data_IF_192371282885
#
_entry.id   IF_192371282885
#
_cell.length_a   1.000
_cell.length_b   1.000
_cell.length_c   1.000
_cell.angle_alpha   90.00
_cell.angle_beta   90.00
_cell.angle_gamma   90.00
#
_symmetry.space_group_name_H-M   'P 1'
#
loop_
_entity.id
_entity.type
_entity.pdbx_description
1 polymer ?
#
# COMPACT_ATOMS: atom_id res chain seq x y z
N UNK A 1 51.98 65.95 -32.16
CA UNK A 1 52.57 64.90 -31.42
C UNK A 1 51.87 63.34 -31.54
N UNK A 2 52.68 62.92 -32.74
CA UNK A 2 52.63 61.49 -33.27
C UNK A 2 51.62 60.68 -33.02
N UNK A 3 50.41 59.72 -33.79
CA UNK A 3 49.59 58.76 -33.36
C UNK A 3 50.57 57.59 -32.60
N UNK A 4 50.93 57.20 -31.60
CA UNK A 4 51.98 55.91 -31.23
C UNK A 4 50.80 54.85 -31.41
N UNK A 5 51.58 53.98 -32.47
CA UNK A 5 50.65 52.70 -32.88
C UNK A 5 51.01 51.71 -31.58
N UNK A 6 50.20 52.26 -31.01
CA UNK A 6 50.25 50.47 -30.03
C UNK A 6 49.23 48.97 -30.53
N UNK A 7 49.87 48.86 -30.17
CA UNK A 7 49.53 46.77 -30.63
C UNK A 7 48.20 46.55 -29.67
N UNK A 8 47.37 45.61 -30.00
CA UNK A 8 45.64 45.53 -29.43
C UNK A 8 46.07 44.65 -28.32
N UNK A 9 47.44 43.97 -28.54
CA UNK A 9 47.42 42.84 -27.68
C UNK A 9 48.19 43.91 -26.28
N UNK A 10 49.18 45.13 -26.28
CA UNK A 10 49.06 46.27 -25.31
C UNK A 10 48.42 47.13 -25.22
N UNK A 11 47.02 47.24 -25.53
CA UNK A 11 46.03 47.91 -25.22
C UNK A 11 44.96 47.09 -23.78
N UNK A 12 44.97 45.91 -24.65
CA UNK A 12 44.15 44.55 -23.32
C UNK A 12 44.84 44.56 -22.55
N UNK A 13 46.48 44.87 -22.12
CA UNK A 13 46.96 43.99 -21.11
C UNK A 13 47.10 45.80 -20.10
N UNK A 14 47.29 46.64 -21.07
CA UNK A 14 47.01 48.11 -20.11
C UNK A 14 45.47 47.90 -19.24
N UNK A 15 44.58 48.05 -20.11
CA UNK A 15 43.08 47.72 -19.55
C UNK A 15 42.66 46.96 -18.55
N UNK A 16 43.59 45.27 -18.54
CA UNK A 16 43.54 44.25 -17.36
C UNK A 16 43.89 45.05 -16.74
N UNK A 17 45.31 45.85 -16.24
CA UNK A 17 46.07 46.26 -15.09
C UNK A 17 44.83 47.22 -14.38
N UNK A 18 44.06 48.15 -15.08
CA UNK A 18 42.51 48.85 -14.38
C UNK A 18 41.46 48.34 -14.07
N UNK A 19 41.02 46.93 -14.85
CA UNK A 19 39.84 46.33 -14.21
C UNK A 19 39.92 45.30 -13.40
N UNK A 20 41.32 44.65 -13.76
CA UNK A 20 41.24 43.15 -12.95
C UNK A 20 42.11 43.24 -11.73
N UNK A 21 43.13 43.99 -11.86
CA UNK A 21 43.86 44.42 -10.43
C UNK A 21 43.67 45.72 -9.78
N UNK A 22 43.13 46.35 -10.49
CA UNK A 22 42.32 47.71 -9.49
C UNK A 22 43.19 49.07 -9.67
N UNK A 23 44.28 48.85 -10.51
CA UNK A 23 44.87 49.79 -10.56
C UNK A 23 44.39 51.40 -10.73
N UNK A 24 44.80 52.73 -10.29
CA UNK A 24 44.02 54.05 -10.94
C UNK A 24 44.16 54.06 -12.01
N UNK A 25 43.64 54.86 -12.91
CA UNK A 25 43.64 54.96 -14.33
C UNK A 25 45.26 56.40 -14.36
N UNK A 26 45.29 57.16 -13.57
CA UNK A 26 46.21 57.98 -13.48
C UNK A 26 48.00 57.54 -13.15
N UNK A 27 47.71 55.92 -12.44
CA UNK A 27 48.93 55.48 -12.02
C UNK A 27 49.56 54.53 -13.76
N UNK A 28 48.47 54.04 -13.70
CA UNK A 28 48.49 53.32 -14.87
C UNK A 28 49.50 53.71 -16.17
N UNK A 29 48.74 55.51 -16.40
CA UNK A 29 49.15 56.48 -17.67
C UNK A 29 50.42 56.82 -17.28
N UNK A 30 51.09 56.94 -16.16
CA UNK A 30 52.52 57.60 -15.83
C UNK A 30 53.16 56.12 -15.89
N UNK A 31 53.17 54.88 -15.81
CA UNK A 31 53.57 53.86 -15.80
C UNK A 31 54.13 53.26 -16.90
N UNK A 32 52.87 53.42 -17.95
CA UNK A 32 53.07 53.33 -19.32
C UNK A 32 53.36 53.72 -20.43
N UNK A 33 53.30 55.23 -20.18
CA UNK A 33 53.89 56.55 -20.58
C UNK A 33 52.21 56.37 -22.05
N UNK A 34 50.81 56.40 -21.44
CA UNK A 34 50.26 56.36 -22.10
C UNK A 34 49.08 57.32 -22.23
N UNK A 35 48.50 58.60 -22.47
CA UNK A 35 47.20 59.36 -22.19
C UNK A 35 46.22 58.84 -21.26
N UNK A 36 45.87 59.36 -20.26
CA UNK A 36 44.69 58.99 -19.25
C UNK A 36 43.40 58.52 -20.20
N UNK A 37 43.20 59.75 -21.25
CA UNK A 37 42.50 59.81 -22.55
C UNK A 37 42.33 58.43 -23.15
N UNK A 38 43.58 58.09 -23.95
CA UNK A 38 43.36 56.64 -24.20
C UNK A 38 43.34 55.35 -23.51
N UNK A 39 43.16 55.76 -22.46
CA UNK A 39 42.97 54.60 -21.03
C UNK A 39 41.57 54.39 -21.04
N UNK A 40 41.01 55.49 -20.83
CA UNK A 40 39.51 55.34 -20.98
C UNK A 40 38.76 55.06 -22.31
N UNK A 41 39.31 55.39 -23.71
CA UNK A 41 38.84 54.78 -24.68
C UNK A 41 39.35 53.53 -24.61
N UNK A 42 40.20 52.40 -24.22
CA UNK A 42 40.63 51.01 -24.32
C UNK A 42 39.39 50.61 -23.17
N UNK A 43 39.28 51.46 -22.57
CA UNK A 43 38.40 50.86 -21.16
C UNK A 43 37.10 50.62 -21.96
N UNK A 44 36.71 51.36 -22.46
CA UNK A 44 35.11 51.42 -22.87
C UNK A 44 35.22 50.16 -24.25
N UNK A 45 36.34 50.02 -24.80
CA UNK A 45 36.13 49.42 -25.92
C UNK A 45 36.85 47.97 -25.56
N UNK A 46 37.58 47.24 -24.62
CA UNK A 46 37.68 45.96 -24.23
C UNK A 46 37.08 45.88 -22.91
N UNK A 47 36.78 46.55 -21.93
CA UNK A 47 35.78 46.77 -20.91
C UNK A 47 34.51 46.03 -20.78
N UNK A 48 33.94 45.81 -22.27
CA UNK A 48 32.69 45.35 -22.39
C UNK A 48 32.87 43.95 -22.32
N UNK A 49 33.47 42.54 -22.83
CA UNK A 49 33.69 41.46 -22.48
C UNK A 49 33.50 40.63 -21.58
N UNK A 50 34.06 41.17 -20.05
CA UNK A 50 33.40 40.51 -18.97
C UNK A 50 31.73 40.46 -18.66
N UNK A 51 31.09 41.36 -19.33
CA UNK A 51 30.07 41.08 -19.02
C UNK A 51 29.01 39.86 -20.01
N UNK A 52 29.57 39.73 -21.05
CA UNK A 52 28.94 38.21 -21.46
C UNK A 52 30.20 37.08 -20.89
N UNK A 53 31.03 36.74 -20.55
CA UNK A 53 31.85 36.02 -20.21
C UNK A 53 31.22 36.04 -18.76
N UNK A 54 30.90 36.92 -17.68
CA UNK A 54 29.83 36.21 -16.55
C UNK A 54 28.86 35.72 -16.61
N UNK A 55 27.38 36.24 -17.40
CA UNK A 55 26.95 35.82 -17.70
C UNK A 55 27.12 34.41 -18.06
N UNK A 56 27.71 33.99 -19.01
CA UNK A 56 27.83 32.51 -19.75
C UNK A 56 28.63 31.76 -18.40
N UNK A 57 29.32 32.67 -17.55
CA UNK A 57 29.64 31.62 -16.74
C UNK A 57 28.62 31.33 -15.50
N UNK A 58 27.59 32.26 -15.47
CA UNK A 58 26.30 31.79 -14.63
C UNK A 58 25.31 30.75 -15.05
N UNK A 59 25.25 30.92 -16.32
CA UNK A 59 24.42 30.14 -17.36
C UNK A 59 25.14 28.77 -17.11
N UNK A 60 26.40 27.94 -17.45
CA UNK A 60 27.34 27.33 -17.64
C UNK A 60 27.19 26.47 -15.90
N UNK A 61 27.19 27.23 -14.54
CA UNK A 61 27.41 27.19 -13.10
C UNK A 61 25.91 26.60 -13.37
N UNK A 62 24.60 27.39 -13.39
CA UNK A 62 23.29 26.94 -13.54
C UNK A 62 22.95 25.46 -13.89
N UNK A 63 23.62 25.25 -15.20
CA UNK A 63 23.76 24.04 -16.69
C UNK A 63 24.06 22.84 -15.42
N UNK A 64 25.19 23.02 -15.19
CA UNK A 64 26.17 21.97 -14.47
C UNK A 64 25.25 21.68 -13.36
N UNK A 65 24.87 22.56 -12.13
CA UNK A 65 23.83 22.21 -11.31
C UNK A 65 22.71 21.29 -11.83
N UNK A 66 21.96 22.04 -12.73
CA UNK A 66 20.50 20.69 -12.93
C UNK A 66 21.11 18.97 -13.59
N UNK A 67 22.37 19.24 -14.30
CA UNK A 67 22.66 18.14 -14.82
C UNK A 67 22.85 17.48 -13.80
N UNK A 68 24.06 17.84 -12.82
CA UNK A 68 24.64 17.22 -11.89
C UNK A 68 23.29 16.65 -10.79
N UNK A 69 21.97 17.38 -10.42
CA UNK A 69 20.93 16.97 -9.75
C UNK A 69 20.14 15.79 -10.75
N UNK A 70 19.79 16.10 -12.34
CA UNK A 70 19.36 14.83 -13.32
C UNK A 70 19.67 13.70 -13.07
N UNK A 71 20.86 13.83 -13.34
CA UNK A 71 21.97 12.56 -12.92
C UNK A 71 22.04 11.81 -11.57
N UNK A 72 21.69 12.57 -10.52
CA UNK A 72 21.78 11.87 -9.25
C UNK A 72 20.30 11.48 -8.85
N UNK A 73 19.37 11.93 -9.40
CA UNK A 73 17.91 11.24 -9.50
C UNK A 73 17.79 10.03 -10.36
N UNK A 74 18.22 10.05 -11.30
CA UNK A 74 18.60 8.81 -12.73
C UNK A 74 19.17 8.24 -11.65
N UNK A 75 20.51 7.97 -11.28
CA UNK A 75 20.99 6.96 -10.69
C UNK A 75 20.06 6.50 -9.51
N UNK A 76 19.72 7.08 -8.70
CA UNK A 76 18.66 6.94 -7.23
C UNK A 76 17.26 6.13 -8.01
N UNK A 77 17.10 6.81 -8.98
CA UNK A 77 15.25 6.22 -9.93
C UNK A 77 14.77 5.30 -10.50
N UNK A 78 16.16 4.16 -10.76
CA UNK A 78 16.50 2.80 -11.19
C UNK A 78 15.90 2.21 -11.90
N UNK A 79 14.71 1.52 -10.69
CA UNK A 79 13.64 0.74 -10.60
C UNK A 79 12.27 1.50 -10.41
N UNK A 80 12.34 2.80 -10.14
CA UNK A 80 11.27 3.38 -10.03
C UNK A 80 10.26 4.34 -11.48
N UNK A 81 11.07 4.45 -12.41
CA UNK A 81 10.72 4.89 -14.14
C UNK A 81 9.53 4.12 -14.23
N UNK A 82 9.65 2.25 -14.53
CA UNK A 82 8.73 1.72 -15.26
C UNK A 82 7.47 1.48 -14.08
N UNK A 83 7.66 1.91 -12.89
CA UNK A 83 6.59 1.86 -11.73
C UNK A 83 5.19 2.08 -11.73
N UNK A 84 4.35 1.91 -11.32
CA UNK A 84 2.85 2.79 -10.92
C UNK A 84 3.72 3.99 -10.44
N UNK A 85 2.10 5.43 -10.99
CA UNK A 85 2.47 6.12 -10.47
C UNK A 85 2.80 6.55 -9.08
N UNK A 86 1.56 5.67 -8.46
CA UNK A 86 2.07 5.69 -6.81
C UNK A 86 3.24 5.35 -6.27
N UNK A 87 4.56 4.47 -6.95
CA UNK A 87 5.31 4.27 -6.69
C UNK A 87 6.51 5.41 -7.13
N UNK A 88 6.08 6.33 -8.23
CA UNK A 88 6.93 7.51 -8.47
C UNK A 88 6.83 8.69 -7.46
N UNK A 89 5.13 8.93 -7.36
CA UNK A 89 4.80 9.86 -6.28
C UNK A 89 5.72 9.48 -4.89
N UNK A 90 5.56 7.96 -4.10
CA UNK A 90 6.71 7.78 -3.03
C UNK A 90 7.77 8.24 -2.94
N UNK A 91 8.27 7.78 -4.27
CA UNK A 91 9.87 8.28 -4.36
C UNK A 91 10.24 9.62 -4.50
N UNK A 92 9.27 10.46 -4.97
CA UNK A 92 9.29 11.98 -5.07
C UNK A 92 9.33 12.42 -3.60
N UNK A 93 8.58 11.69 -2.90
CA UNK A 93 7.90 12.46 -1.20
C UNK A 93 8.88 12.13 -0.51
N UNK A 94 9.97 10.76 -0.62
CA UNK A 94 10.84 10.30 0.00
C UNK A 94 12.38 11.58 -0.38
N UNK A 95 12.67 11.84 -1.50
CA UNK A 95 13.48 12.46 -1.95
C UNK A 95 13.39 14.20 -1.68
N UNK A 96 11.93 14.53 -1.70
CA UNK A 96 11.88 16.05 -2.01
C UNK A 96 12.75 17.18 -1.61
N UNK A 97 12.98 16.82 -0.38
CA UNK A 97 13.83 17.52 0.52
C UNK A 97 15.76 17.72 0.39
N UNK A 98 15.82 16.86 -0.91
CA UNK A 98 17.34 16.88 -1.31
C UNK A 98 17.28 17.04 -2.90
N UNK A 99 15.91 16.80 -3.68
CA UNK A 99 16.03 17.07 -5.02
C UNK A 99 14.99 18.19 -5.00
N UNK A 100 14.54 19.03 -6.33
CA UNK A 100 13.45 19.57 -6.86
C UNK A 100 12.43 19.14 -7.30
N UNK A 101 11.04 19.47 -6.49
CA UNK A 101 9.63 18.40 -6.90
C UNK A 101 9.86 18.54 -8.60
N UNK A 102 10.07 19.44 -8.88
CA UNK A 102 9.23 20.21 -10.47
C UNK A 102 10.85 18.79 -11.63
N UNK A 103 11.81 19.52 -10.96
CA UNK A 103 12.91 18.34 -11.46
C UNK A 103 12.85 16.54 -11.71
N UNK A 104 12.45 16.25 -10.30
CA UNK A 104 11.36 15.10 -10.52
C UNK A 104 10.38 14.44 -11.09
N UNK A 105 9.31 15.02 -11.09
CA UNK A 105 8.32 15.68 -12.18
C UNK A 105 8.47 15.06 -13.23
N UNK A 106 9.54 15.71 -13.83
CA UNK A 106 9.62 15.73 -15.07
C UNK A 106 10.54 14.79 -15.98
N UNK A 107 11.43 14.03 -14.83
CA UNK A 107 12.16 13.12 -14.98
C UNK A 107 11.66 12.20 -15.10
N UNK A 108 10.74 11.44 -13.78
CA UNK A 108 9.79 10.47 -13.97
C UNK A 108 8.48 10.44 -14.74
N UNK A 109 8.49 11.72 -15.53
CA UNK A 109 7.20 11.29 -16.54
C UNK A 109 5.66 11.61 -15.30
N UNK A 110 5.71 12.42 -14.51
CA UNK A 110 4.48 12.93 -13.67
C UNK A 110 4.18 14.00 -13.94
N UNK A 111 2.51 14.36 -13.61
CA UNK A 111 2.22 16.11 -13.41
C UNK A 111 2.56 16.53 -11.73
N UNK A 112 3.25 17.51 -11.65
CA UNK A 112 3.17 18.20 -10.09
C UNK A 112 2.12 18.47 -9.44
N UNK A 113 0.55 18.74 -9.98
CA UNK A 113 -0.24 18.99 -9.56
C UNK A 113 -1.10 17.62 -8.94
N UNK A 114 -0.63 16.57 -9.63
CA UNK A 114 -1.09 15.24 -9.36
C UNK A 114 -0.67 15.08 -8.26
N UNK A 115 0.89 14.73 -8.07
CA UNK A 115 1.49 14.99 -7.12
C UNK A 115 0.93 15.48 -5.52
N UNK A 116 1.14 16.68 -5.78
CA UNK A 116 0.66 17.38 -4.49
C UNK A 116 -1.07 17.05 -4.14
N UNK A 117 -1.72 16.10 -4.97
CA UNK A 117 -3.07 16.25 -4.99
C UNK A 117 -2.90 14.42 -4.47
N UNK A 118 -2.18 13.99 -4.40
CA UNK A 118 -1.34 12.48 -3.82
C UNK A 118 -1.45 12.67 -2.60
N UNK A 119 -0.51 13.83 -2.08
CA UNK A 119 0.36 14.12 -0.49
C UNK A 119 -0.55 14.42 -0.88
N UNK A 120 -1.69 15.21 -0.41
CA UNK A 120 -2.77 15.58 0.30
C UNK A 120 -3.34 14.55 0.94
N UNK A 121 -3.82 13.96 -0.73
CA UNK A 121 -5.18 12.71 -0.05
C UNK A 121 -4.29 11.32 -0.57
N UNK A 122 -3.50 10.82 0.66
CA UNK A 122 -2.61 9.82 0.72
C UNK A 122 -3.56 8.09 0.62
N UNK A 123 -4.85 8.07 0.69
CA UNK A 123 -5.61 7.08 1.03
C UNK A 123 -6.94 7.48 -0.27
N UNK A 124 -6.91 6.37 -1.16
CA UNK A 124 -8.09 7.18 -2.12
C UNK A 124 -9.52 6.40 -1.26
N UNK A 125 -10.31 6.69 -1.64
CA UNK A 125 -11.97 6.11 -0.99
C UNK A 125 -11.72 4.53 -1.23
N UNK A 126 -11.00 4.12 -2.22
CA UNK A 126 -11.38 2.77 -2.24
C UNK A 126 -10.69 2.21 -1.08
N UNK A 127 -9.23 2.91 -0.62
CA UNK A 127 -8.01 2.27 0.19
C UNK A 127 -8.43 2.60 1.60
N UNK A 128 -9.21 3.98 1.32
CA UNK A 128 -9.86 4.05 3.16
C UNK A 128 -11.29 3.13 3.50
N UNK A 129 -11.68 2.65 2.28
CA UNK A 129 -12.71 1.58 2.20
C UNK A 129 -12.43 0.12 2.54
N UNK A 130 -11.35 -0.30 1.98
CA UNK A 130 -10.67 -1.62 2.11
C UNK A 130 -10.09 -1.71 3.31
N UNK A 131 -9.73 -0.89 4.05
CA UNK A 131 -9.31 -0.58 5.46
C UNK A 131 -10.32 -1.20 6.25
N UNK A 132 -11.56 -0.09 6.49
CA UNK A 132 -12.77 0.14 7.01
C UNK A 132 -13.30 -1.51 7.21
N UNK A 133 -12.97 -2.01 5.39
CA UNK A 133 -13.90 -3.47 5.93
C UNK A 133 -13.10 -4.40 6.54
N UNK A 134 -11.71 -4.36 6.22
CA UNK A 134 -10.84 -5.03 6.80
C UNK A 134 -10.82 -5.38 8.37
N UNK A 135 -10.97 -3.79 8.62
CA UNK A 135 -11.05 -3.84 10.51
C UNK A 135 -12.38 -4.56 10.50
N UNK A 136 -13.62 -4.35 10.25
CA UNK A 136 -14.83 -5.42 10.19
C UNK A 136 -14.73 -6.68 10.26
N UNK A 137 -13.79 -7.30 9.36
CA UNK A 137 -13.07 -8.27 8.91
C UNK A 137 -12.31 -9.08 9.96
N UNK A 138 -11.48 -8.32 10.25
CA UNK A 138 -10.83 -8.92 11.72
C UNK A 138 -11.45 -9.15 12.91
N UNK A 139 -12.63 -8.68 13.74
CA UNK A 139 -13.48 -8.20 14.39
C UNK A 139 -14.28 -9.79 14.45
N UNK A 140 -15.28 -9.77 13.26
CA UNK A 140 -15.99 -11.08 12.94
C UNK A 140 -14.83 -12.18 12.73
N UNK A 141 -13.69 -12.30 12.40
CA UNK A 141 -12.73 -13.30 12.29
C UNK A 141 -12.50 -13.45 13.85
N UNK A 142 -12.39 -12.34 14.78
CA UNK A 142 -11.49 -12.76 16.36
C UNK A 142 -13.43 -13.32 17.15
N UNK A 143 -13.81 -12.79 17.03
CA UNK A 143 -15.63 -13.05 17.56
C UNK A 143 -15.91 -14.47 17.21
N UNK A 144 -15.51 -15.42 15.86
CA UNK A 144 -15.21 -16.60 15.43
C UNK A 144 -14.59 -17.45 16.04
N UNK A 145 -13.83 -17.25 16.92
CA UNK A 145 -12.46 -17.75 17.33
C UNK A 145 -11.63 -18.23 16.68
N UNK A 146 -11.33 -17.34 15.40
CA UNK A 146 -10.84 -17.35 14.12
C UNK A 146 -11.22 -19.04 13.23
N UNK A 147 -12.28 -19.29 13.28
CA UNK A 147 -12.52 -20.48 12.62
C UNK A 147 -12.65 -20.21 11.60
N UNK A 148 -13.33 -18.69 11.05
CA UNK A 148 -14.21 -18.60 9.95
C UNK A 148 -13.18 -18.27 8.87
N UNK A 149 -13.35 -19.31 7.85
CA UNK A 149 -12.83 -18.99 6.52
C UNK A 149 -13.46 -17.53 5.57
N UNK A 150 -12.52 -16.91 4.65
CA UNK A 150 -13.23 -15.54 3.74
C UNK A 150 -15.12 -15.73 3.46
N UNK A 151 -15.42 -17.35 3.35
CA UNK A 151 -16.94 -16.98 2.76
C UNK A 151 -17.48 -16.91 4.07
N UNK A 152 -17.53 -17.47 5.04
CA UNK A 152 -18.10 -16.86 6.56
C UNK A 152 -18.08 -15.77 6.72
N UNK A 153 -16.98 -14.93 6.54
CA UNK A 153 -16.41 -13.72 7.16
C UNK A 153 -17.29 -12.81 6.01
N UNK A 154 -17.71 -13.11 4.54
CA UNK A 154 -18.40 -12.74 3.46
C UNK A 154 -19.87 -12.73 4.25
N UNK A 155 -20.39 -14.05 4.61
CA UNK A 155 -21.66 -13.86 5.15
C UNK A 155 -21.73 -12.94 6.14
N UNK A 156 -21.32 -13.02 6.69
CA UNK A 156 -21.05 -12.16 8.18
C UNK A 156 -21.32 -10.57 7.87
N UNK A 157 -20.51 -10.14 7.21
CA UNK A 157 -20.45 -8.93 6.47
C UNK A 157 -21.90 -8.37 6.15
N UNK A 158 -22.42 -9.08 5.30
CA UNK A 158 -23.76 -9.40 4.50
C UNK A 158 -24.83 -9.07 5.74
N UNK A 159 -25.27 -9.83 6.48
CA UNK A 159 -25.35 -9.60 8.10
C UNK A 159 -25.72 -8.15 8.53
N UNK A 160 -24.02 -8.09 8.59
CA UNK A 160 -23.57 -6.19 8.62
C UNK A 160 -23.83 -5.19 8.06
N UNK A 161 -25.24 -5.63 7.30
CA UNK A 161 -25.49 -4.63 6.16
C UNK A 161 -24.53 -4.56 5.23
N UNK A 162 -23.00 -4.68 5.06
CA UNK A 162 -22.19 -4.36 4.11
C UNK A 162 -22.47 -4.86 2.95
N UNK A 163 -22.15 -4.17 1.91
CA UNK A 163 -22.36 -4.72 0.14
C UNK A 163 -20.87 -5.11 -0.20
N UNK A 164 -20.30 -5.88 -0.39
CA UNK A 164 -19.16 -6.76 -0.64
C UNK A 164 -19.25 -8.32 -1.03
N UNK A 165 -18.60 -8.10 -2.44
CA UNK A 165 -18.36 -9.43 -3.06
C UNK A 165 -17.84 -10.20 -2.69
N UNK A 166 -17.75 -11.25 -2.83
CA UNK A 166 -17.05 -12.81 -2.24
C UNK A 166 -15.35 -12.33 -2.76
N UNK A 167 -15.11 -12.39 -3.63
CA UNK A 167 -13.87 -12.37 -4.29
C UNK A 167 -12.76 -10.73 -3.85
N UNK A 168 -13.83 -9.72 -3.45
CA UNK A 168 -12.85 -8.84 -2.81
C UNK A 168 -12.95 -9.22 -0.93
N UNK A 169 -13.48 -9.57 -0.18
CA UNK A 169 -13.69 -9.98 0.56
C UNK A 169 -12.18 -11.19 0.92
N UNK A 170 -12.56 -12.26 0.35
CA UNK A 170 -11.44 -13.52 -0.25
C UNK A 170 -9.80 -12.62 -0.47
N UNK A 171 -9.97 -11.60 -1.46
CA UNK A 171 -8.78 -10.28 -1.29
C UNK A 171 -8.02 -9.93 -0.13
N UNK A 172 -9.14 -9.23 0.68
CA UNK A 172 -9.02 -8.06 2.05
C UNK A 172 -8.22 -9.26 3.12
N UNK A 173 -9.13 -10.68 3.41
CA UNK A 173 -8.45 -11.19 4.13
C UNK A 173 -7.42 -11.95 3.31
N UNK A 174 -6.83 -12.00 2.75
CA UNK A 174 -5.32 -12.20 2.43
C UNK A 174 -4.11 -11.45 2.44
N UNK A 175 -4.45 -10.07 2.04
CA UNK A 175 -3.30 -8.83 2.44
C UNK A 175 -3.35 -8.86 3.82
N UNK A 176 -4.71 -8.91 5.21
CA UNK A 176 -4.62 -9.18 6.45
C UNK A 176 -3.57 -10.16 7.01
N UNK A 177 -3.57 -11.56 6.20
CA UNK A 177 -3.45 -12.81 6.88
C UNK A 177 -4.47 -13.22 7.73
N UNK A 178 -5.36 -12.85 7.70
CA UNK A 178 -6.62 -13.59 8.01
C UNK A 178 -7.02 -15.24 7.36
N UNK A 179 -7.12 -16.09 8.26
CA UNK A 179 -6.73 -17.56 7.62
C UNK A 179 -7.56 -18.41 8.85
N UNK A 180 -8.75 -18.89 8.34
CA UNK A 180 -9.59 -20.05 9.32
C UNK A 180 -8.30 -20.97 9.71
N UNK A 181 -8.56 -21.10 10.84
CA UNK A 181 -7.84 -22.03 12.15
C UNK A 181 -8.78 -23.04 12.16
N UNK A 182 -8.66 -24.23 11.53
CA UNK A 182 -9.35 -25.20 12.07
C UNK A 182 -8.95 -25.83 12.62
N UNK A 183 -8.75 -26.02 13.72
CA UNK A 183 -8.90 -26.17 15.12
C UNK A 183 -9.07 -27.49 15.45
N UNK A 184 -9.21 -28.69 14.79
CA UNK A 184 -9.31 -30.22 14.87
C UNK A 184 -8.03 -31.26 14.17
N UNK A 185 -7.28 -31.78 14.96
CA UNK A 185 -6.97 -33.05 14.50
C UNK A 185 -7.46 -34.04 14.74
N UNK A 186 -8.70 -34.38 14.01
CA UNK A 186 -9.24 -35.54 14.34
C UNK A 186 -9.11 -36.66 15.13
N UNK A 187 -9.43 -36.37 16.28
CA UNK A 187 -8.95 -37.92 17.46
C UNK A 187 -9.52 -38.85 17.06
N UNK A 188 -8.68 -39.93 17.13
CA UNK A 188 -8.77 -40.83 16.76
C UNK A 188 -10.06 -41.58 17.42
N UNK A 189 -11.32 -41.79 17.04
CA UNK A 189 -12.07 -42.10 17.47
C UNK A 189 -12.07 -43.29 18.43
N UNK A 190 -12.09 -43.49 20.02
CA UNK A 190 -12.71 -44.93 20.24
C UNK A 190 -13.51 -45.81 19.50
N UNK A 191 -13.37 -46.29 18.80
CA UNK A 191 -13.78 -47.45 18.46
C UNK A 191 -14.14 -49.19 19.37
N UNK A 192 -15.22 -49.21 19.68
CA UNK A 192 -15.32 -50.71 20.21
C UNK A 192 -15.30 -51.05 21.54
N UNK A 193 -15.86 -51.12 22.72
CA UNK A 193 -16.03 -52.02 23.80
C UNK A 193 -16.98 -52.86 23.48
N UNK A 194 -16.99 -54.45 23.70
CA UNK A 194 -17.93 -55.20 23.62
C UNK A 194 -19.34 -54.95 24.00
N UNK A 195 -20.29 -55.09 22.93
CA UNK A 195 -21.42 -54.45 23.11
C UNK A 195 -22.25 -55.68 24.19
N UNK A 196 -22.99 -54.68 25.27
CA UNK A 196 -23.48 -55.72 26.17
C UNK A 196 -25.08 -56.38 25.44
N UNK A 197 -24.84 -57.39 24.96
CA UNK A 197 -25.39 -58.27 24.13
C UNK A 197 -26.63 -58.66 25.24
N UNK A 198 -27.35 -57.78 25.71
CA UNK A 198 -28.58 -58.41 26.59
C UNK A 198 -29.96 -58.50 25.96
N UNK A 199 -30.01 -57.99 24.89
CA UNK A 199 -31.21 -58.56 23.83
C UNK A 199 -30.72 -58.57 22.32
N UNK A 200 -31.34 -59.63 21.49
CA UNK A 200 -31.23 -59.33 20.19
C UNK A 200 -31.51 -58.26 19.53
N UNK A 201 -30.45 -57.51 18.64
CA UNK A 201 -30.60 -56.71 17.45
C UNK A 201 -32.22 -57.43 16.75
N UNK A 202 -33.35 -57.16 16.89
CA UNK A 202 -34.41 -57.56 16.29
C UNK A 202 -34.48 -56.47 14.78
N UNK A 203 -34.27 -55.54 14.64
CA UNK A 203 -34.04 -54.48 13.52
C UNK A 203 -32.90 -55.54 12.54
N UNK A 204 -31.59 -55.66 13.29
CA UNK A 204 -30.47 -56.21 12.51
C UNK A 204 -30.12 -54.43 11.63
N UNK A 205 -30.30 -53.40 11.84
CA UNK A 205 -29.79 -52.70 11.40
C UNK A 205 -30.62 -52.52 9.67
N UNK A 206 -32.16 -53.10 9.56
CA UNK A 206 -32.53 -53.13 8.46
C UNK A 206 -33.63 -51.95 8.66
N UNK A 207 -33.29 -50.54 8.16
CA UNK A 207 -33.80 -49.10 8.11
C UNK A 207 -34.58 -49.42 6.83
N UNK A 208 -34.60 -50.14 5.96
CA UNK A 208 -35.96 -50.20 4.60
C UNK A 208 -37.18 -50.87 4.96
N UNK A 209 -38.11 -50.33 5.34
CA UNK A 209 -39.54 -51.05 5.94
C UNK A 209 -40.49 -50.71 4.92
N UNK A 210 -41.26 -52.07 4.93
CA UNK A 210 -42.34 -52.29 4.04
C UNK A 210 -43.27 -51.63 4.06
N UNK A 211 -43.52 -50.74 5.39
CA UNK A 211 -44.67 -50.34 5.54
C UNK A 211 -45.16 -49.40 7.19
N UNK A 212 -45.51 -48.12 6.95
CA UNK A 212 -45.83 -47.06 8.00
C UNK A 212 -46.12 -47.75 9.21
N UNK A 213 -45.55 -47.47 10.40
CA UNK A 213 -45.87 -47.60 11.91
C UNK A 213 -45.52 -49.30 12.14
N UNK A 214 -44.45 -50.03 11.35
CA UNK A 214 -43.77 -50.91 11.65
C UNK A 214 -42.59 -50.99 12.25
N UNK A 215 -42.06 -49.87 12.13
CA UNK A 215 -40.39 -49.39 13.39
C UNK A 215 -40.34 -47.82 13.41
N UNK A 216 -40.01 -47.74 14.44
CA UNK A 216 -39.82 -46.46 14.93
C UNK A 216 -38.34 -46.10 15.63
N UNK A 217 -37.45 -45.15 15.06
CA UNK A 217 -36.14 -45.15 16.05
C UNK A 217 -36.21 -44.15 16.17
N UNK A 218 -35.21 -43.63 17.72
CA UNK A 218 -35.44 -42.45 18.12
C UNK A 218 -33.96 -41.98 18.52
N UNK A 219 -33.69 -40.85 18.98
CA UNK A 219 -31.92 -40.15 19.13
C UNK A 219 -32.22 -39.32 19.76
N UNK A 220 -31.42 -38.69 20.76
CA UNK A 220 -30.97 -37.53 21.73
C UNK A 220 -30.01 -37.00 21.29
N UNK A 221 -31.04 -35.90 20.67
CA UNK A 221 -29.87 -34.49 20.36
C UNK A 221 -29.81 -33.41 21.14
N UNK A 222 -28.25 -32.41 21.63
CA UNK A 222 -28.34 -31.51 22.14
C UNK A 222 -28.10 -30.20 21.45
N UNK A 223 -28.82 -29.09 21.87
CA UNK A 223 -28.98 -27.98 20.91
C UNK A 223 -28.57 -26.99 22.07
N UNK A 224 -27.62 -26.13 21.18
CA UNK A 224 -26.98 -25.12 22.31
C UNK A 224 -28.20 -23.64 22.47
N UNK A 225 -28.12 -23.21 23.59
CA UNK A 225 -28.84 -22.09 23.27
C UNK A 225 -28.14 -20.89 24.06
N UNK A 226 -28.84 -19.66 24.44
CA UNK A 226 -28.33 -18.69 25.02
C UNK A 226 -27.89 -19.15 26.64
N UNK A 227 -28.92 -19.96 27.25
CA UNK A 227 -29.44 -20.02 28.45
C UNK A 227 -29.01 -21.51 29.06
N UNK A 228 -28.22 -22.34 27.75
CA UNK A 228 -27.73 -24.46 27.95
C UNK A 228 -27.61 -24.62 27.55
N UNK A 229 -28.08 -25.74 27.26
CA UNK A 229 -28.56 -27.04 26.69
C UNK A 229 -29.83 -27.64 26.78
N UNK A 230 -30.13 -27.63 25.28
CA UNK A 230 -31.44 -28.41 25.39
C UNK A 230 -31.37 -29.10 24.81
N UNK A 231 -31.92 -30.49 25.61
CA UNK A 231 -32.20 -31.81 25.22
C UNK A 231 -33.76 -32.17 24.77
N UNK A 232 -33.43 -32.27 22.87
CA UNK A 232 -34.36 -32.80 22.54
C UNK A 232 -34.59 -34.13 22.17
N UNK A 233 -35.43 -35.16 22.13
CA UNK A 233 -35.31 -37.12 21.91
C UNK A 233 -36.77 -36.32 20.71
N UNK A 234 -36.69 -37.47 19.45
CA UNK A 234 -37.48 -37.48 18.59
C UNK A 234 -37.47 -38.64 17.86
N UNK A 235 -38.55 -39.17 17.89
CA UNK A 235 -39.01 -40.54 17.21
C UNK A 235 -39.60 -40.57 16.34
N UNK A 236 -39.39 -40.88 14.79
CA UNK A 236 -39.17 -41.32 13.53
C UNK A 236 -39.77 -41.94 13.14
N UNK A 237 -40.70 -42.46 12.40
CA UNK A 237 -41.05 -43.65 11.31
C UNK A 237 -40.08 -43.83 10.51
N UNK A 238 -39.68 -44.94 9.99
CA UNK A 238 -38.16 -45.36 9.24
C UNK A 238 -39.10 -45.38 8.20
N UNK A 239 -40.49 -45.83 7.55
CA UNK A 239 -40.98 -45.65 5.85
C UNK A 239 -41.42 -44.83 5.82
N UNK A 240 -41.90 -43.34 6.76
CA UNK A 240 -42.39 -42.33 6.04
C UNK A 240 -41.30 -41.38 5.78
N UNK A 241 -40.54 -41.31 7.35
CA UNK A 241 -39.29 -40.37 8.05
C UNK A 241 -40.45 -39.43 8.04
N UNK A 242 -41.60 -38.93 8.50
CA UNK A 242 -42.05 -38.39 9.76
C UNK A 242 -41.71 -38.59 11.05
N UNK A 243 -41.76 -37.11 11.77
CA UNK A 243 -41.77 -37.30 13.20
C UNK A 243 -42.96 -37.25 13.66
N UNK A 244 -43.26 -38.06 14.31
CA UNK A 244 -44.19 -39.07 15.30
C UNK A 244 -44.44 -38.10 16.33
N UNK A 245 -43.51 -38.10 16.95
CA UNK A 245 -43.34 -37.62 18.63
C UNK A 245 -41.66 -36.72 18.72
N UNK A 246 -41.96 -35.58 19.55
CA UNK A 246 -40.61 -35.07 20.01
C UNK A 246 -40.94 -34.69 21.98
N UNK A 247 -40.00 -35.29 22.38
CA UNK A 247 -40.05 -33.57 24.41
C UNK A 247 -38.65 -33.70 23.88
N UNK A 248 -38.75 -32.18 24.89
CA UNK A 248 -37.55 -31.11 25.05
C UNK A 248 -37.53 -30.57 26.55
N UNK A 249 -36.51 -31.26 27.23
CA UNK A 249 -36.16 -30.87 28.86
C UNK A 249 -34.78 -29.78 28.58
N UNK A 250 -34.40 -29.11 29.70
CA UNK A 250 -33.41 -29.01 30.29
C UNK A 250 -32.03 -29.82 30.70
N UNK A 251 -32.22 -30.97 31.10
CA UNK A 251 -32.02 -31.65 31.16
C UNK A 251 -32.03 -33.31 30.49
N UNK A 252 -30.83 -33.93 30.96
CA UNK A 252 -31.35 -35.52 29.84
C UNK A 252 -31.38 -36.35 30.80
N UNK A 253 -32.97 -36.37 31.32
CA UNK A 253 -33.78 -37.26 32.35
C UNK A 253 -34.42 -38.62 31.50
N UNK A 254 -34.20 -39.53 32.32
CA UNK A 254 -35.49 -40.91 31.40
C UNK A 254 -36.90 -40.43 30.69
N UNK A 255 -37.12 -39.37 31.52
CA UNK A 255 -38.51 -38.98 30.96
C UNK A 255 -38.80 -38.20 29.75
N UNK A 256 -37.50 -37.60 28.83
CA UNK A 256 -37.31 -36.97 27.96
C UNK A 256 -37.45 -38.38 26.55
N UNK A 257 -37.69 -39.65 26.97
CA UNK A 257 -37.51 -40.31 26.01
C UNK A 257 -38.83 -41.56 26.30
N UNK A 258 -39.24 -42.02 27.57
CA UNK A 258 -39.96 -43.03 28.06
C UNK A 258 -40.95 -41.95 28.66
#
# INVERSE_FOLDING_TARGET
MGKGNFTEEFKRDAVRQITERGYPVAEVSQRLWVSQHSLYEWKKKFGTSNGKASDEVRRLKKELARVTEERDILKKSGRVLRQRCKVKYAFIALHRLRFSVRTMCRLLHVHPIVFYAWLKNQLSKRASEDKRQTDLLLQAWEESGKVYGYRKLHDDLLDHGETSCPNRVARLTRIAGIKAQIGYKRRPGIYGGRPSIVIDNTLDRQFDVAAPDKAWVTDITYIRTNEGFAYLAVVIDLYSRRVIGWSMQSRQTTDVVL
#
